data_IF_242691633570
#
_entry.id   IF_242691633570
#
_cell.length_a   1.000
_cell.length_b   1.000
_cell.length_c   1.000
_cell.angle_alpha   90.00
_cell.angle_beta   90.00
_cell.angle_gamma   90.00
#
_symmetry.space_group_name_H-M   'P 1'
#
loop_
_entity.id
_entity.type
_entity.pdbx_description
1 polymer ?
2 non-polymer ?
3 non-polymer ?
4 water ?
#
# COMPACT_ATOMS: atom_id res chain seq x y z
N UNK A 4 14.09 -18.65 21.05
CA UNK A 4 13.25 -17.39 20.85
C UNK A 4 12.10 -17.66 19.88
N UNK A 5 10.82 -17.52 20.28
CA UNK A 5 9.69 -17.84 19.40
C UNK A 5 9.63 -16.81 18.25
N UNK A 6 9.18 -17.23 17.07
CA UNK A 6 8.94 -16.29 15.94
C UNK A 6 7.69 -15.47 16.18
N UNK A 7 7.68 -14.18 15.79
CA UNK A 7 6.53 -13.34 16.04
C UNK A 7 5.31 -13.74 15.21
N UNK A 8 4.13 -13.46 15.77
CA UNK A 8 2.81 -13.65 15.11
C UNK A 8 2.34 -12.29 14.55
N UNK A 9 2.95 -11.21 15.04
CA UNK A 9 2.57 -9.82 14.69
C UNK A 9 3.79 -8.90 14.81
N UNK A 10 3.86 -7.88 13.95
CA UNK A 10 4.95 -6.88 13.97
C UNK A 10 4.27 -5.52 13.89
N UNK A 11 5.01 -4.49 14.25
CA UNK A 11 4.52 -3.12 14.03
C UNK A 11 5.41 -2.47 12.99
N UNK A 12 4.75 -1.74 12.10
CA UNK A 12 5.40 -1.09 10.94
C UNK A 12 5.07 0.39 11.01
N UNK A 13 6.11 1.21 10.94
CA UNK A 13 6.02 2.66 10.79
C UNK A 13 6.13 2.98 9.29
N UNK A 14 5.21 3.79 8.83
CA UNK A 14 5.20 4.38 7.47
C UNK A 14 5.32 5.89 7.63
N UNK A 15 6.34 6.50 7.05
CA UNK A 15 6.41 7.96 6.98
C UNK A 15 6.42 8.43 5.55
N UNK A 16 5.74 9.52 5.27
CA UNK A 16 5.83 10.22 3.98
C UNK A 16 6.07 11.70 4.24
N UNK A 17 7.09 12.23 3.59
CA UNK A 17 7.43 13.67 3.73
C UNK A 17 7.93 14.21 2.41
N UNK A 18 7.22 15.19 1.88
CA UNK A 18 7.73 16.05 0.77
C UNK A 18 8.54 17.16 1.42
N UNK A 19 9.85 17.05 1.28
CA UNK A 19 10.84 17.89 2.00
C UNK A 19 11.00 19.24 1.33
N UNK A 20 10.38 19.46 0.15
CA UNK A 20 10.41 20.75 -0.53
C UNK A 20 11.82 21.22 -0.83
N UNK A 21 12.71 20.28 -1.18
CA UNK A 21 14.09 20.53 -1.64
C UNK A 21 14.85 21.35 -0.58
N UNK A 22 14.57 21.12 0.70
CA UNK A 22 15.27 21.81 1.80
C UNK A 22 15.78 20.75 2.75
N UNK A 23 16.95 20.97 3.36
CA UNK A 23 17.44 20.05 4.37
C UNK A 23 16.50 20.06 5.58
N UNK A 24 16.42 18.92 6.28
CA UNK A 24 15.56 18.84 7.44
C UNK A 24 16.13 19.61 8.61
N UNK A 25 15.33 19.87 9.66
CA UNK A 25 15.83 20.48 10.87
C UNK A 25 16.63 19.46 11.69
N UNK A 26 17.27 19.92 12.77
CA UNK A 26 18.20 19.04 13.51
C UNK A 26 17.46 17.94 14.26
N UNK A 27 16.19 18.13 14.61
CA UNK A 27 15.40 17.11 15.34
C UNK A 27 14.12 16.78 14.57
N UNK A 28 13.94 15.49 14.22
CA UNK A 28 12.74 15.02 13.48
C UNK A 28 12.14 13.84 14.24
N UNK A 29 12.50 13.66 15.50
CA UNK A 29 12.02 12.50 16.29
C UNK A 29 10.49 12.44 16.46
N UNK A 30 9.81 13.60 16.46
CA UNK A 30 8.33 13.68 16.57
C UNK A 30 7.68 12.85 15.45
N UNK A 31 8.31 12.79 14.28
CA UNK A 31 7.79 12.01 13.13
C UNK A 31 7.72 10.52 13.50
N UNK A 32 8.84 9.99 13.95
CA UNK A 32 9.01 8.54 14.22
C UNK A 32 8.23 8.18 15.50
N UNK A 33 7.93 9.16 16.34
CA UNK A 33 7.11 8.95 17.55
C UNK A 33 5.61 9.13 17.30
N UNK A 34 5.18 9.45 16.08
CA UNK A 34 3.74 9.64 15.77
C UNK A 34 3.13 10.69 16.73
N UNK A 35 3.81 11.83 16.87
CA UNK A 35 3.36 12.98 17.72
C UNK A 35 2.96 14.16 16.83
N UNK A 36 1.85 14.82 17.16
CA UNK A 36 1.43 16.04 16.46
C UNK A 36 -0.05 16.05 16.44
N UNK A 37 -0.62 16.16 15.23
CA UNK A 37 -2.08 16.21 15.01
C UNK A 37 -2.56 14.84 14.52
N UNK A 38 -3.84 14.56 14.73
CA UNK A 38 -4.51 13.37 14.21
C UNK A 38 -4.58 12.27 15.22
N UNK A 39 -4.50 11.03 14.72
CA UNK A 39 -4.49 9.82 15.58
C UNK A 39 -3.03 9.56 15.97
N UNK A 40 -2.67 9.93 17.20
CA UNK A 40 -1.27 9.93 17.67
C UNK A 40 -0.99 8.70 18.55
N UNK A 41 0.29 8.40 18.68
CA UNK A 41 0.76 7.23 19.47
C UNK A 41 0.84 7.62 20.95
N UNK A 42 0.44 6.70 21.84
CA UNK A 42 0.48 6.91 23.30
C UNK A 42 1.93 7.12 23.78
N UNK A 43 2.06 8.10 24.69
CA UNK A 43 3.37 8.44 25.32
C UNK A 43 4.04 7.22 25.94
N UNK A 44 3.27 6.29 26.47
CA UNK A 44 3.80 5.11 27.17
C UNK A 44 4.56 4.18 26.21
N UNK A 45 4.38 4.33 24.89
CA UNK A 45 5.05 3.52 23.84
C UNK A 45 6.33 4.17 23.32
N UNK A 46 6.69 5.37 23.77
CA UNK A 46 7.77 6.16 23.14
C UNK A 46 9.10 5.43 23.10
N UNK A 47 9.42 4.63 24.13
CA UNK A 47 10.70 3.88 24.09
C UNK A 47 10.62 2.57 23.32
N UNK A 48 9.44 2.14 22.84
CA UNK A 48 9.23 0.82 22.21
C UNK A 48 9.54 0.99 20.72
N UNK A 49 10.54 0.30 20.16
CA UNK A 49 10.84 0.45 18.74
C UNK A 49 9.77 -0.28 17.93
N UNK A 50 9.42 0.29 16.79
CA UNK A 50 8.70 -0.45 15.75
C UNK A 50 9.65 -1.52 15.18
N UNK A 51 9.07 -2.57 14.63
CA UNK A 51 9.87 -3.66 14.03
C UNK A 51 10.53 -3.16 12.75
N UNK A 52 9.77 -2.45 11.92
CA UNK A 52 10.20 -2.00 10.56
C UNK A 52 9.78 -0.52 10.46
N UNK A 53 10.70 0.34 10.01
CA UNK A 53 10.42 1.76 9.66
C UNK A 53 10.60 1.92 8.16
N UNK A 54 9.57 2.40 7.48
CA UNK A 54 9.61 2.66 6.03
C UNK A 54 9.44 4.14 5.83
N UNK A 55 10.42 4.80 5.20
CA UNK A 55 10.50 6.28 5.13
C UNK A 55 10.48 6.71 3.66
N UNK A 56 9.36 7.31 3.22
CA UNK A 56 9.21 7.81 1.85
C UNK A 56 9.41 9.30 1.85
N UNK A 57 10.31 9.77 1.00
CA UNK A 57 10.47 11.23 0.81
C UNK A 57 10.22 11.58 -0.65
N UNK A 58 9.85 12.83 -0.83
CA UNK A 58 9.69 13.46 -2.17
C UNK A 58 10.40 14.80 -2.08
N UNK A 59 10.86 15.30 -3.24
CA UNK A 59 11.65 16.56 -3.30
C UNK A 59 12.77 16.49 -2.25
N UNK A 60 13.42 15.32 -2.13
CA UNK A 60 14.48 15.08 -1.14
C UNK A 60 15.79 15.59 -1.70
N UNK A 61 16.43 16.58 -1.03
CA UNK A 61 17.68 17.19 -1.56
C UNK A 61 18.96 16.47 -1.13
N UNK A 62 18.81 15.48 -0.25
CA UNK A 62 19.94 14.83 0.44
C UNK A 62 20.49 13.66 -0.39
N UNK A 63 21.77 13.35 -0.20
CA UNK A 63 22.31 12.06 -0.73
C UNK A 63 21.73 10.93 0.11
N UNK A 64 21.76 9.72 -0.43
CA UNK A 64 21.31 8.54 0.33
C UNK A 64 22.12 8.50 1.63
N UNK A 65 23.41 8.77 1.54
CA UNK A 65 24.25 8.66 2.75
C UNK A 65 23.82 9.69 3.78
N UNK A 66 23.59 10.92 3.34
CA UNK A 66 23.22 12.01 4.27
C UNK A 66 21.90 11.64 4.98
N UNK A 67 20.91 11.16 4.24
CA UNK A 67 19.57 10.86 4.83
C UNK A 67 19.64 9.63 5.74
N UNK A 68 20.33 8.57 5.31
CA UNK A 68 20.51 7.36 6.15
C UNK A 68 21.11 7.70 7.51
N UNK A 69 22.14 8.56 7.50
CA UNK A 69 22.79 9.10 8.72
C UNK A 69 21.75 9.68 9.67
N UNK A 70 20.95 10.61 9.16
CA UNK A 70 19.94 11.34 9.97
C UNK A 70 18.91 10.34 10.48
N UNK A 71 18.45 9.43 9.62
CA UNK A 71 17.40 8.48 10.05
C UNK A 71 17.94 7.58 11.15
N UNK A 72 19.07 6.94 10.91
CA UNK A 72 19.61 6.00 11.93
C UNK A 72 19.89 6.72 13.26
N UNK A 73 20.47 7.92 13.22
CA UNK A 73 20.75 8.74 14.43
C UNK A 73 19.45 8.99 15.19
N UNK A 74 18.39 9.41 14.47
CA UNK A 74 17.07 9.74 15.06
C UNK A 74 16.49 8.50 15.75
N UNK A 75 16.51 7.35 15.09
CA UNK A 75 15.97 6.10 15.69
C UNK A 75 16.82 5.70 16.92
N UNK A 76 18.16 5.83 16.81
CA UNK A 76 19.12 5.54 17.90
C UNK A 76 18.76 6.38 19.13
N UNK A 77 18.57 7.69 18.93
CA UNK A 77 18.23 8.64 20.03
C UNK A 77 16.92 8.21 20.71
N UNK A 78 15.91 7.84 19.93
CA UNK A 78 14.55 7.47 20.44
C UNK A 78 14.63 6.14 21.20
N UNK A 79 15.31 5.14 20.66
CA UNK A 79 15.12 3.73 21.02
C UNK A 79 16.36 3.13 21.64
N UNK A 80 17.52 3.72 21.43
CA UNK A 80 18.84 3.11 21.78
C UNK A 80 19.10 1.83 20.98
N UNK A 81 18.42 1.65 19.84
CA UNK A 81 18.67 0.52 18.90
C UNK A 81 19.33 1.05 17.64
N UNK A 82 20.36 0.36 17.17
CA UNK A 82 21.02 0.61 15.88
C UNK A 82 20.26 -0.19 14.82
N UNK A 83 19.46 0.50 14.01
CA UNK A 83 18.66 -0.17 12.98
C UNK A 83 19.57 -0.61 11.83
N UNK A 84 19.21 -1.73 11.21
CA UNK A 84 19.86 -2.25 9.99
C UNK A 84 19.15 -1.71 8.77
N UNK A 85 19.91 -1.38 7.74
CA UNK A 85 19.33 -0.95 6.46
C UNK A 85 18.89 -2.19 5.69
N UNK A 86 17.60 -2.31 5.38
CA UNK A 86 17.05 -3.40 4.53
C UNK A 86 17.25 -2.99 3.08
N UNK A 87 16.90 -1.75 2.74
CA UNK A 87 16.91 -1.29 1.34
C UNK A 87 16.81 0.22 1.30
N UNK A 88 17.41 0.78 0.27
CA UNK A 88 17.23 2.20 -0.07
C UNK A 88 17.19 2.30 -1.59
N UNK A 89 16.26 3.07 -2.11
CA UNK A 89 16.13 3.23 -3.57
C UNK A 89 15.62 4.64 -3.87
N UNK A 90 16.28 5.32 -4.80
CA UNK A 90 15.98 6.72 -5.16
C UNK A 90 15.77 6.84 -6.65
N UNK A 91 14.68 7.50 -7.06
CA UNK A 91 14.43 7.93 -8.44
C UNK A 91 14.36 9.45 -8.39
N UNK A 92 15.32 10.11 -9.02
CA UNK A 92 15.38 11.58 -9.00
C UNK A 92 15.40 12.02 -7.55
N UNK A 93 14.34 12.65 -7.06
CA UNK A 93 14.29 13.17 -5.68
C UNK A 93 13.20 12.43 -4.88
N UNK A 94 12.80 11.25 -5.36
CA UNK A 94 11.80 10.36 -4.70
C UNK A 94 12.57 9.21 -4.07
N UNK A 95 12.43 8.96 -2.78
CA UNK A 95 13.29 8.01 -2.10
C UNK A 95 12.48 7.13 -1.16
N UNK A 96 12.91 5.89 -1.03
CA UNK A 96 12.36 5.00 0.02
C UNK A 96 13.53 4.39 0.78
N UNK A 97 13.40 4.37 2.10
CA UNK A 97 14.35 3.73 3.04
C UNK A 97 13.58 2.73 3.88
N UNK A 98 14.08 1.51 4.00
CA UNK A 98 13.51 0.50 4.90
C UNK A 98 14.58 0.15 5.92
N UNK A 99 14.24 0.34 7.18
CA UNK A 99 15.09 0.04 8.35
C UNK A 99 14.37 -1.00 9.20
N UNK A 100 15.12 -1.93 9.78
CA UNK A 100 14.55 -2.97 10.64
C UNK A 100 15.42 -3.18 11.87
N UNK A 101 14.78 -3.63 12.96
CA UNK A 101 15.48 -4.10 14.18
C UNK A 101 16.57 -5.07 13.75
N UNK A 102 17.76 -5.07 14.40
CA UNK A 102 18.78 -6.07 14.10
C UNK A 102 18.35 -7.52 14.31
N UNK A 103 17.45 -7.77 15.26
CA UNK A 103 16.93 -9.13 15.53
C UNK A 103 16.16 -9.67 14.31
N UNK A 104 15.77 -8.82 13.35
CA UNK A 104 14.97 -9.26 12.18
C UNK A 104 15.86 -9.54 10.97
N UNK A 105 17.15 -9.26 11.07
CA UNK A 105 18.04 -9.34 9.89
C UNK A 105 17.89 -10.69 9.17
N UNK A 106 17.79 -11.78 9.95
CA UNK A 106 17.76 -13.17 9.41
C UNK A 106 16.31 -13.68 9.36
N UNK A 107 15.34 -12.78 9.45
CA UNK A 107 13.90 -13.06 9.14
C UNK A 107 13.54 -12.42 7.80
N UNK A 108 14.40 -11.57 7.26
CA UNK A 108 14.11 -10.76 6.05
C UNK A 108 14.89 -11.32 4.89
N UNK A 109 14.22 -11.61 3.79
CA UNK A 109 14.89 -12.17 2.59
C UNK A 109 14.19 -11.67 1.35
N UNK A 110 14.71 -12.01 0.17
CA UNK A 110 14.04 -11.72 -1.11
C UNK A 110 13.73 -10.23 -1.21
N UNK A 111 14.72 -9.41 -0.94
CA UNK A 111 14.58 -7.94 -0.99
C UNK A 111 14.63 -7.51 -2.43
N UNK A 112 13.59 -6.81 -2.87
CA UNK A 112 13.46 -6.26 -4.24
C UNK A 112 13.31 -4.74 -4.15
N UNK A 113 13.81 -4.04 -5.17
CA UNK A 113 13.61 -2.58 -5.32
C UNK A 113 13.27 -2.33 -6.77
N UNK A 114 12.43 -1.33 -7.02
CA UNK A 114 12.15 -0.91 -8.40
C UNK A 114 11.66 0.52 -8.39
N UNK A 115 11.56 1.11 -9.57
CA UNK A 115 11.00 2.46 -9.76
C UNK A 115 10.16 2.45 -11.04
N UNK A 116 9.23 3.38 -11.11
CA UNK A 116 8.45 3.68 -12.33
C UNK A 116 8.51 5.18 -12.54
N UNK A 117 8.86 5.61 -13.75
CA UNK A 117 8.80 7.02 -14.18
C UNK A 117 7.46 7.25 -14.85
N UNK A 118 6.64 8.23 -14.41
CA UNK A 118 5.32 8.40 -15.05
C UNK A 118 5.37 9.42 -16.20
N UNK A 119 4.39 9.40 -17.11
CA UNK A 119 4.24 10.42 -18.17
C UNK A 119 5.20 10.24 -19.35
N UNK A 120 5.02 11.03 -20.42
CA UNK A 120 5.79 10.98 -21.71
C UNK A 120 6.29 12.39 -22.06
N UNK A 121 7.60 12.53 -22.37
CA UNK A 121 8.26 13.73 -22.93
C UNK A 121 8.20 14.92 -21.95
N UNK A 122 7.38 15.96 -22.23
CA UNK A 122 6.96 17.05 -21.30
C UNK A 122 6.88 16.53 -19.86
N UNK A 123 6.08 15.48 -19.67
CA UNK A 123 5.52 15.00 -18.37
C UNK A 123 6.42 13.89 -17.78
N UNK A 124 7.42 13.38 -18.54
CA UNK A 124 8.49 12.48 -18.01
C UNK A 124 9.68 13.36 -17.60
N UNK A 125 10.04 13.36 -16.32
CA UNK A 125 11.14 14.19 -15.83
C UNK A 125 11.25 14.25 -14.32
N UNK A 126 10.13 14.22 -13.57
CA UNK A 126 10.37 14.17 -12.11
C UNK A 126 9.37 13.42 -11.21
N UNK A 127 8.25 12.95 -11.77
CA UNK A 127 7.19 12.23 -11.00
C UNK A 127 7.34 10.72 -11.24
N UNK A 128 6.88 9.93 -10.28
CA UNK A 128 6.89 8.48 -10.41
C UNK A 128 6.89 7.88 -9.04
N UNK A 129 7.45 6.68 -8.93
CA UNK A 129 7.37 5.93 -7.66
C UNK A 129 8.64 5.13 -7.49
N UNK A 130 8.97 4.86 -6.26
CA UNK A 130 9.96 3.84 -5.86
C UNK A 130 9.25 2.83 -4.97
N UNK A 131 9.81 1.62 -4.93
CA UNK A 131 9.24 0.58 -4.08
C UNK A 131 10.24 -0.42 -3.61
N UNK A 132 9.85 -1.11 -2.53
CA UNK A 132 10.65 -2.15 -1.89
C UNK A 132 9.68 -3.27 -1.55
N UNK A 133 10.11 -4.50 -1.78
CA UNK A 133 9.45 -5.67 -1.20
C UNK A 133 10.44 -6.60 -0.52
N UNK A 134 9.90 -7.47 0.32
CA UNK A 134 10.73 -8.53 0.92
C UNK A 134 9.79 -9.49 1.60
N UNK A 135 10.35 -10.63 1.97
CA UNK A 135 9.70 -11.60 2.88
C UNK A 135 10.17 -11.33 4.30
N UNK A 136 9.22 -11.33 5.22
CA UNK A 136 9.44 -11.38 6.66
C UNK A 136 8.94 -12.76 7.08
N UNK A 137 9.83 -13.70 7.37
CA UNK A 137 9.44 -15.12 7.61
C UNK A 137 8.45 -15.54 6.49
N UNK A 138 7.25 -15.98 6.79
CA UNK A 138 6.37 -16.52 5.75
C UNK A 138 5.47 -15.46 5.15
N UNK A 139 5.71 -14.18 5.46
CA UNK A 139 4.80 -13.08 5.04
C UNK A 139 5.52 -12.17 4.03
N UNK A 140 4.86 -11.86 2.91
CA UNK A 140 5.40 -10.93 1.90
C UNK A 140 4.89 -9.51 2.23
N UNK A 141 5.78 -8.55 2.13
CA UNK A 141 5.47 -7.13 2.44
C UNK A 141 5.92 -6.28 1.26
N UNK A 142 5.08 -5.37 0.80
CA UNK A 142 5.45 -4.43 -0.28
C UNK A 142 5.17 -3.01 0.13
N UNK A 143 5.98 -2.09 -0.37
CA UNK A 143 5.94 -0.67 0.05
C UNK A 143 6.18 0.18 -1.17
N UNK A 144 5.28 1.11 -1.47
CA UNK A 144 5.40 2.00 -2.65
C UNK A 144 5.32 3.44 -2.12
N UNK A 145 6.32 4.24 -2.51
CA UNK A 145 6.34 5.70 -2.28
C UNK A 145 6.21 6.38 -3.64
N UNK A 146 5.10 7.05 -3.90
CA UNK A 146 4.85 7.71 -5.17
C UNK A 146 4.72 9.21 -4.97
N UNK A 147 5.24 9.95 -5.93
CA UNK A 147 5.04 11.42 -6.06
C UNK A 147 4.25 11.63 -7.35
N UNK A 148 2.96 11.89 -7.26
CA UNK A 148 2.10 11.93 -8.42
C UNK A 148 2.03 13.37 -8.93
N UNK A 149 1.42 13.52 -10.08
CA UNK A 149 1.29 14.80 -10.80
C UNK A 149 0.63 15.83 -9.90
N UNK A 150 1.16 17.05 -9.92
CA UNK A 150 0.65 18.16 -9.07
C UNK A 150 -0.47 18.93 -9.79
N UNK A 151 -1.20 19.70 -9.01
CA UNK A 151 -2.13 20.69 -9.57
C UNK A 151 -3.55 20.28 -9.37
N UNK A 152 -4.39 21.18 -8.88
CA UNK A 152 -5.80 20.86 -8.58
C UNK A 152 -6.57 20.29 -9.78
N UNK A 153 -6.18 20.70 -10.98
CA UNK A 153 -6.92 20.41 -12.24
C UNK A 153 -6.57 19.02 -12.78
N UNK A 154 -5.60 18.32 -12.18
CA UNK A 154 -4.98 17.10 -12.78
C UNK A 154 -5.29 15.81 -12.01
N UNK A 155 -6.46 15.70 -11.43
CA UNK A 155 -6.78 14.43 -10.69
C UNK A 155 -6.77 13.24 -11.66
N UNK A 156 -7.22 13.42 -12.90
CA UNK A 156 -7.23 12.30 -13.86
C UNK A 156 -5.81 11.81 -14.16
N UNK A 157 -4.87 12.76 -14.31
CA UNK A 157 -3.42 12.45 -14.50
C UNK A 157 -2.95 11.62 -13.32
N UNK A 158 -3.29 12.03 -12.10
CA UNK A 158 -2.87 11.31 -10.89
C UNK A 158 -3.38 9.88 -11.02
N UNK A 159 -4.64 9.70 -11.42
CA UNK A 159 -5.21 8.32 -11.47
C UNK A 159 -4.43 7.50 -12.52
N UNK A 160 -4.06 8.14 -13.63
CA UNK A 160 -3.27 7.49 -14.70
C UNK A 160 -1.88 7.13 -14.15
N UNK A 161 -1.27 8.04 -13.38
CA UNK A 161 0.04 7.79 -12.75
C UNK A 161 -0.08 6.55 -11.87
N UNK A 162 -1.10 6.47 -11.03
CA UNK A 162 -1.35 5.30 -10.15
C UNK A 162 -1.41 4.01 -10.99
N UNK A 163 -2.18 4.02 -12.08
CA UNK A 163 -2.34 2.79 -12.88
C UNK A 163 -0.99 2.41 -13.49
N UNK A 164 -0.23 3.38 -13.98
CA UNK A 164 1.11 3.05 -14.56
C UNK A 164 2.04 2.49 -13.51
N UNK A 165 1.99 3.02 -12.31
CA UNK A 165 2.85 2.52 -11.22
C UNK A 165 2.47 1.07 -10.88
N UNK A 166 1.17 0.85 -10.70
CA UNK A 166 0.55 -0.46 -10.38
C UNK A 166 1.03 -1.49 -11.40
N UNK A 167 0.95 -1.12 -12.68
CA UNK A 167 1.21 -2.04 -13.81
C UNK A 167 2.68 -2.38 -13.86
N UNK A 168 3.54 -1.39 -13.71
CA UNK A 168 4.93 -1.53 -14.17
C UNK A 168 5.93 -1.68 -13.03
N UNK A 169 5.55 -1.45 -11.78
CA UNK A 169 6.53 -1.62 -10.70
C UNK A 169 6.75 -3.12 -10.47
N UNK A 170 7.97 -3.58 -10.59
CA UNK A 170 8.33 -5.01 -10.61
C UNK A 170 8.91 -5.36 -9.25
N UNK A 171 8.03 -5.72 -8.33
CA UNK A 171 8.40 -6.15 -6.96
C UNK A 171 7.84 -7.55 -6.73
N UNK A 172 8.30 -8.20 -5.68
CA UNK A 172 7.71 -9.46 -5.24
C UNK A 172 8.12 -10.61 -6.14
N UNK A 173 7.39 -11.71 -6.03
CA UNK A 173 7.79 -13.00 -6.67
C UNK A 173 7.51 -12.93 -8.17
N UNK A 174 8.47 -12.87 -9.05
CA UNK A 174 8.30 -12.80 -10.52
C UNK A 174 7.54 -14.01 -11.05
N UNK A 175 7.51 -15.22 -10.29
CA UNK A 175 6.71 -16.39 -10.72
C UNK A 175 5.22 -16.07 -10.71
N UNK A 176 4.81 -15.00 -10.00
CA UNK A 176 3.38 -14.59 -9.96
C UNK A 176 3.06 -13.75 -11.18
N UNK A 177 3.36 -14.30 -12.36
CA UNK A 177 3.45 -13.47 -13.57
C UNK A 177 2.11 -12.84 -13.95
N UNK A 178 0.91 -13.41 -13.68
CA UNK A 178 -0.35 -12.78 -14.02
C UNK A 178 -0.72 -11.59 -13.11
N UNK A 179 0.04 -11.42 -12.04
CA UNK A 179 -0.37 -10.56 -10.91
C UNK A 179 0.50 -9.31 -10.86
N UNK A 180 -0.15 -8.17 -10.64
CA UNK A 180 0.55 -6.90 -10.36
C UNK A 180 0.79 -6.76 -8.86
N UNK A 181 1.43 -5.66 -8.46
CA UNK A 181 1.79 -5.48 -7.02
C UNK A 181 0.51 -5.48 -6.16
N UNK A 182 -0.66 -5.18 -6.70
CA UNK A 182 -1.89 -5.15 -5.84
C UNK A 182 -2.32 -6.56 -5.42
N UNK A 183 -1.69 -7.61 -5.91
CA UNK A 183 -1.95 -9.00 -5.48
C UNK A 183 -0.71 -9.74 -5.00
N UNK A 184 0.47 -9.16 -5.05
CA UNK A 184 1.69 -9.97 -4.78
C UNK A 184 2.05 -10.07 -3.31
N UNK A 185 1.40 -9.30 -2.42
CA UNK A 185 1.90 -9.18 -1.03
C UNK A 185 0.78 -9.41 -0.03
N UNK A 186 1.09 -10.11 1.04
CA UNK A 186 0.21 -10.26 2.22
C UNK A 186 -0.26 -8.85 2.64
N UNK A 187 0.68 -7.91 2.68
CA UNK A 187 0.42 -6.51 3.10
C UNK A 187 1.15 -5.58 2.13
N UNK A 188 0.39 -4.68 1.52
CA UNK A 188 0.94 -3.66 0.59
C UNK A 188 0.61 -2.29 1.17
N UNK A 189 1.64 -1.49 1.35
CA UNK A 189 1.48 -0.10 1.82
C UNK A 189 1.85 0.86 0.70
N UNK A 190 0.94 1.78 0.36
CA UNK A 190 1.18 2.74 -0.73
C UNK A 190 0.99 4.14 -0.16
N UNK A 191 2.03 4.95 -0.26
CA UNK A 191 2.07 6.25 0.42
C UNK A 191 2.82 7.20 -0.51
N UNK A 192 2.82 8.47 -0.12
CA UNK A 192 3.58 9.47 -0.84
C UNK A 192 2.90 10.82 -0.86
N UNK A 193 3.47 11.74 -1.63
CA UNK A 193 2.78 12.97 -2.05
C UNK A 193 1.92 12.62 -3.24
N UNK A 194 0.74 12.11 -2.94
CA UNK A 194 -0.23 11.71 -3.96
C UNK A 194 -0.84 12.93 -4.62
N UNK A 195 -0.77 14.09 -4.01
CA UNK A 195 -1.03 15.37 -4.69
C UNK A 195 -2.51 15.60 -5.00
N UNK A 196 -3.40 14.80 -4.43
CA UNK A 196 -4.85 15.08 -4.54
C UNK A 196 -5.20 16.28 -3.65
N UNK A 197 -6.11 17.11 -4.15
CA UNK A 197 -6.42 18.40 -3.51
C UNK A 197 -7.85 18.47 -3.02
N UNK A 198 -8.07 19.48 -2.19
CA UNK A 198 -9.44 19.84 -1.74
C UNK A 198 -10.04 20.69 -2.84
N UNK A 199 -11.01 20.11 -3.55
CA UNK A 199 -11.64 20.74 -4.75
C UNK A 199 -12.77 21.63 -4.27
N UNK A 200 -12.43 22.88 -3.95
CA UNK A 200 -13.39 23.94 -3.62
C UNK A 200 -12.98 25.15 -4.45
N UNK A 201 -13.91 26.11 -4.66
CA UNK A 201 -13.55 27.32 -5.40
C UNK A 201 -12.43 28.10 -4.72
N UNK A 202 -11.56 28.73 -5.52
CA UNK A 202 -10.31 29.38 -5.03
C UNK A 202 -10.63 30.62 -4.19
N UNK A 203 -11.84 31.18 -4.33
CA UNK A 203 -12.31 32.35 -3.53
C UNK A 203 -12.89 31.87 -2.20
N UNK A 204 -12.96 30.56 -1.96
CA UNK A 204 -13.25 29.97 -0.63
C UNK A 204 -11.96 29.80 0.21
N UNK A 205 -10.79 30.24 -0.24
CA UNK A 205 -9.50 30.00 0.45
C UNK A 205 -9.55 30.41 1.92
N UNK A 206 -9.96 31.65 2.21
CA UNK A 206 -9.94 32.13 3.61
C UNK A 206 -10.97 31.35 4.41
N UNK A 207 -12.12 30.98 3.84
CA UNK A 207 -13.11 30.15 4.54
C UNK A 207 -12.49 28.80 4.89
N UNK A 208 -11.80 28.19 3.92
CA UNK A 208 -11.14 26.89 4.20
C UNK A 208 -10.14 27.02 5.36
N UNK A 209 -9.35 28.08 5.37
CA UNK A 209 -8.36 28.32 6.45
C UNK A 209 -9.08 28.42 7.81
N UNK A 210 -10.20 29.13 7.85
CA UNK A 210 -10.95 29.32 9.12
C UNK A 210 -11.54 27.98 9.59
N UNK A 211 -11.99 27.12 8.66
CA UNK A 211 -12.46 25.77 9.02
C UNK A 211 -11.29 24.97 9.63
N UNK A 212 -10.09 25.03 9.02
CA UNK A 212 -8.90 24.34 9.58
C UNK A 212 -8.56 24.85 10.99
N UNK A 213 -8.59 26.16 11.22
CA UNK A 213 -8.32 26.72 12.57
C UNK A 213 -9.33 26.22 13.60
N UNK A 214 -10.55 25.90 13.20
CA UNK A 214 -11.62 25.38 14.08
C UNK A 214 -11.53 23.85 14.17
N UNK A 215 -10.57 23.25 13.49
CA UNK A 215 -10.44 21.77 13.42
C UNK A 215 -11.74 21.14 12.90
N UNK A 216 -12.39 21.79 11.96
CA UNK A 216 -13.66 21.29 11.37
C UNK A 216 -13.32 20.84 9.96
N UNK A 217 -13.01 19.56 9.82
CA UNK A 217 -12.45 19.02 8.55
C UNK A 217 -13.56 18.42 7.69
N UNK A 218 -14.79 18.25 8.17
CA UNK A 218 -15.77 17.36 7.50
C UNK A 218 -16.11 17.90 6.12
N UNK A 219 -16.35 19.20 6.01
CA UNK A 219 -16.79 19.85 4.76
C UNK A 219 -15.57 19.98 3.86
N UNK A 220 -14.35 19.81 4.38
CA UNK A 220 -13.17 19.84 3.48
C UNK A 220 -12.95 18.41 2.94
N UNK A 221 -12.97 17.38 3.81
CA UNK A 221 -12.74 15.97 3.37
C UNK A 221 -13.80 15.55 2.35
N UNK A 222 -15.01 16.09 2.40
CA UNK A 222 -16.06 15.73 1.43
C UNK A 222 -15.68 16.19 0.03
N UNK A 223 -14.68 17.06 -0.10
CA UNK A 223 -14.21 17.59 -1.39
C UNK A 223 -12.78 17.12 -1.67
N UNK A 224 -12.22 16.28 -0.82
CA UNK A 224 -10.88 15.74 -1.08
C UNK A 224 -10.94 14.83 -2.31
N UNK A 225 -10.08 15.10 -3.28
CA UNK A 225 -10.14 14.40 -4.57
C UNK A 225 -9.76 12.94 -4.38
N UNK A 226 -8.89 12.57 -3.45
CA UNK A 226 -8.55 11.14 -3.36
C UNK A 226 -9.76 10.36 -2.83
N UNK A 227 -10.43 10.86 -1.78
CA UNK A 227 -11.63 10.20 -1.26
C UNK A 227 -12.72 10.16 -2.35
N UNK A 228 -12.96 11.25 -3.07
CA UNK A 228 -14.07 11.26 -4.05
C UNK A 228 -13.73 10.38 -5.24
N UNK A 229 -12.48 10.39 -5.70
CA UNK A 229 -12.08 9.49 -6.80
C UNK A 229 -12.17 8.03 -6.34
N UNK A 230 -11.75 7.75 -5.11
CA UNK A 230 -11.90 6.38 -4.51
C UNK A 230 -13.38 6.00 -4.50
N UNK A 231 -14.25 6.90 -4.04
CA UNK A 231 -15.71 6.64 -3.96
C UNK A 231 -16.23 6.16 -5.31
N UNK A 232 -15.81 6.82 -6.38
CA UNK A 232 -16.30 6.54 -7.76
C UNK A 232 -15.47 5.43 -8.42
N UNK A 233 -14.58 4.78 -7.67
CA UNK A 233 -13.82 3.61 -8.17
C UNK A 233 -12.97 4.04 -9.35
N UNK A 234 -12.40 5.22 -9.27
CA UNK A 234 -11.46 5.74 -10.31
C UNK A 234 -10.00 5.45 -9.97
N UNK A 235 -9.70 5.15 -8.72
CA UNK A 235 -8.32 5.00 -8.25
C UNK A 235 -8.33 4.21 -6.95
N UNK A 236 -7.26 3.49 -6.66
CA UNK A 236 -7.02 2.82 -5.36
C UNK A 236 -8.19 1.87 -5.01
N UNK A 237 -8.79 1.22 -5.99
CA UNK A 237 -9.85 0.23 -5.73
C UNK A 237 -9.26 -0.83 -4.80
N UNK A 238 -10.01 -1.13 -3.74
CA UNK A 238 -9.72 -2.21 -2.77
C UNK A 238 -8.59 -1.84 -1.83
N UNK A 239 -8.17 -0.58 -1.81
CA UNK A 239 -7.25 -0.07 -0.77
C UNK A 239 -8.03 0.61 0.35
N UNK A 240 -7.42 0.69 1.52
CA UNK A 240 -8.01 1.32 2.74
C UNK A 240 -7.18 2.55 3.12
N UNK A 241 -7.81 3.49 3.82
CA UNK A 241 -7.11 4.61 4.45
C UNK A 241 -7.82 4.86 5.76
N UNK A 242 -7.03 5.12 6.81
CA UNK A 242 -7.55 5.51 8.15
C UNK A 242 -8.28 6.85 8.00
N UNK A 243 -9.23 7.13 8.89
CA UNK A 243 -9.92 8.43 8.91
C UNK A 243 -8.86 9.49 9.13
N UNK A 244 -8.99 10.59 8.39
CA UNK A 244 -8.12 11.77 8.53
C UNK A 244 -8.65 12.72 9.61
N UNK A 245 -7.81 12.96 10.61
CA UNK A 245 -8.22 13.82 11.78
C UNK A 245 -7.14 14.87 12.05
N UNK A 246 -6.31 15.13 11.07
CA UNK A 246 -5.21 16.14 11.11
C UNK A 246 -5.47 17.18 10.03
N UNK A 247 -4.95 18.38 10.25
CA UNK A 247 -5.13 19.50 9.31
C UNK A 247 -4.46 19.12 7.99
N UNK A 248 -4.89 19.75 6.89
CA UNK A 248 -4.16 19.65 5.60
C UNK A 248 -2.67 19.88 5.77
N UNK A 249 -1.86 19.08 5.06
CA UNK A 249 -0.40 19.04 5.30
C UNK A 249 0.30 19.91 4.24
N UNK A 250 -0.46 20.57 3.38
CA UNK A 250 0.08 21.38 2.26
C UNK A 250 -0.91 22.52 2.06
N UNK A 251 -0.50 23.74 1.64
CA UNK A 251 0.84 24.21 1.45
C UNK A 251 1.15 25.28 2.50
N UNK A 252 2.17 25.04 3.32
CA UNK A 252 2.54 25.93 4.43
C UNK A 252 3.62 26.91 3.96
N UNK A 253 3.60 28.10 4.56
CA UNK A 253 4.81 28.94 4.66
C UNK A 253 5.87 28.18 5.46
N UNK A 254 7.11 28.20 4.99
CA UNK A 254 8.21 27.56 5.73
C UNK A 254 8.52 28.28 7.04
N UNK A 255 9.04 27.52 8.00
CA UNK A 255 9.59 27.98 9.29
C UNK A 255 8.48 28.30 10.31
N UNK A 256 7.22 28.18 9.95
CA UNK A 256 6.08 28.26 10.91
C UNK A 256 5.07 27.18 10.48
N UNK A 257 4.04 26.87 11.27
CA UNK A 257 2.85 26.18 10.71
C UNK A 257 1.65 27.09 10.82
N UNK A 258 1.87 28.39 11.00
CA UNK A 258 0.74 29.28 11.34
C UNK A 258 0.06 29.77 10.07
N UNK A 259 0.64 29.54 8.88
CA UNK A 259 0.16 30.18 7.63
C UNK A 259 0.13 29.17 6.48
N UNK A 260 -1.02 29.07 5.83
CA UNK A 260 -1.14 28.35 4.54
C UNK A 260 -0.81 29.36 3.44
N UNK A 261 0.10 28.98 2.54
CA UNK A 261 0.49 29.82 1.38
C UNK A 261 -0.26 29.26 0.17
N UNK A 262 -1.40 29.84 -0.15
CA UNK A 262 -2.28 29.29 -1.20
C UNK A 262 -2.38 30.11 -2.49
N UNK A 263 -2.00 31.39 -2.45
CA UNK A 263 -2.24 32.37 -3.55
C UNK A 263 -1.37 32.02 -4.75
N UNK A 264 -1.84 32.33 -5.96
CA UNK A 264 -1.08 32.05 -7.20
C UNK A 264 0.12 32.99 -7.26
N UNK A 265 1.23 32.47 -7.73
CA UNK A 265 2.56 33.15 -7.78
C UNK A 265 3.28 32.68 -9.04
N UNK A 266 4.19 33.50 -9.59
CA UNK A 266 4.98 33.00 -10.73
C UNK A 266 5.59 31.63 -10.40
N UNK A 267 6.09 31.46 -9.18
CA UNK A 267 6.77 30.23 -8.73
C UNK A 267 5.79 29.03 -8.71
N UNK A 268 4.49 29.24 -8.65
CA UNK A 268 3.48 28.14 -8.76
C UNK A 268 2.92 27.97 -10.19
N UNK A 269 3.49 28.62 -11.22
CA UNK A 269 2.87 28.60 -12.55
C UNK A 269 1.53 29.27 -12.54
N UNK A 270 1.35 30.24 -11.66
CA UNK A 270 0.08 31.00 -11.49
C UNK A 270 -1.06 30.05 -11.13
N UNK A 271 -0.75 29.03 -10.34
CA UNK A 271 -1.73 28.05 -9.79
C UNK A 271 -2.00 28.38 -8.32
N UNK A 272 -3.25 28.27 -7.89
CA UNK A 272 -3.61 28.29 -6.46
C UNK A 272 -3.28 26.91 -5.87
N UNK A 273 -2.82 26.94 -4.64
CA UNK A 273 -2.64 25.71 -3.83
C UNK A 273 -3.54 25.81 -2.61
N UNK A 274 -4.84 25.58 -2.79
CA UNK A 274 -5.72 25.59 -1.60
C UNK A 274 -5.22 24.49 -0.66
N UNK A 275 -5.34 24.66 0.66
CA UNK A 275 -4.92 23.67 1.63
C UNK A 275 -5.51 22.31 1.32
N UNK A 276 -4.61 21.30 1.32
CA UNK A 276 -4.94 19.96 0.83
C UNK A 276 -4.20 18.89 1.60
N UNK A 277 -4.79 17.72 1.61
CA UNK A 277 -4.18 16.49 2.16
C UNK A 277 -3.40 15.81 1.03
N UNK A 278 -2.27 16.39 0.66
CA UNK A 278 -1.44 15.82 -0.43
C UNK A 278 -0.78 14.51 -0.01
N UNK A 279 -0.53 14.35 1.27
CA UNK A 279 0.46 13.38 1.80
C UNK A 279 -0.25 12.27 2.56
N UNK A 280 -0.24 11.06 2.02
CA UNK A 280 -1.20 10.03 2.42
C UNK A 280 -0.55 8.68 2.60
N UNK A 281 -1.24 7.83 3.35
CA UNK A 281 -0.83 6.41 3.53
C UNK A 281 -2.06 5.55 3.36
N UNK A 282 -2.00 4.64 2.42
CA UNK A 282 -3.07 3.66 2.17
C UNK A 282 -2.48 2.25 2.20
N UNK A 283 -3.34 1.26 2.39
CA UNK A 283 -2.85 -0.13 2.42
C UNK A 283 -3.87 -1.08 1.81
N UNK A 284 -3.38 -2.25 1.48
CA UNK A 284 -4.23 -3.35 1.01
C UNK A 284 -3.59 -4.62 1.52
N UNK A 285 -4.33 -5.40 2.29
CA UNK A 285 -3.84 -6.69 2.80
C UNK A 285 -4.75 -7.78 2.28
N UNK A 286 -4.24 -8.99 2.18
CA UNK A 286 -5.02 -10.17 1.79
C UNK A 286 -6.16 -10.36 2.79
N UNK A 287 -7.28 -10.93 2.29
CA UNK A 287 -8.46 -11.11 3.13
C UNK A 287 -8.12 -11.88 4.41
N UNK A 288 -8.71 -11.42 5.52
CA UNK A 288 -8.68 -12.10 6.86
C UNK A 288 -7.26 -12.22 7.38
N UNK A 289 -6.40 -11.29 7.01
CA UNK A 289 -5.10 -11.12 7.68
C UNK A 289 -5.22 -9.91 8.61
N UNK A 290 -4.67 -10.05 9.79
CA UNK A 290 -4.70 -8.96 10.82
C UNK A 290 -3.91 -7.76 10.30
N UNK A 291 -4.56 -6.60 10.24
CA UNK A 291 -3.87 -5.33 9.95
C UNK A 291 -4.71 -4.27 10.66
N UNK A 292 -4.08 -3.52 11.55
CA UNK A 292 -4.75 -2.46 12.32
C UNK A 292 -3.90 -1.21 12.29
N UNK A 293 -4.48 -0.11 11.87
CA UNK A 293 -3.80 1.19 11.89
C UNK A 293 -3.87 1.70 13.33
N UNK A 294 -2.68 1.93 13.91
CA UNK A 294 -2.47 2.40 15.30
C UNK A 294 -2.33 3.92 15.37
N UNK A 295 -1.84 4.57 14.29
CA UNK A 295 -1.63 6.02 14.27
C UNK A 295 -1.73 6.49 12.82
N UNK A 296 -2.19 7.71 12.63
CA UNK A 296 -2.26 8.38 11.31
C UNK A 296 -2.41 9.86 11.59
N UNK A 297 -1.35 10.60 11.35
CA UNK A 297 -1.35 12.00 11.67
C UNK A 297 -0.20 12.76 11.05
N UNK A 298 -0.05 14.00 11.45
CA UNK A 298 1.03 14.84 10.89
C UNK A 298 1.81 15.49 12.02
N UNK A 299 3.09 15.75 11.79
CA UNK A 299 3.87 16.49 12.79
C UNK A 299 3.51 17.97 12.74
N UNK A 300 3.75 18.64 13.87
CA UNK A 300 3.49 20.09 14.07
C UNK A 300 4.78 20.90 14.21
N UNK A 301 5.92 20.26 14.45
CA UNK A 301 7.17 20.92 14.85
C UNK A 301 8.27 20.77 13.80
N UNK A 302 7.98 20.25 12.59
CA UNK A 302 9.02 20.10 11.52
C UNK A 302 8.56 21.02 10.39
N UNK A 303 9.30 22.11 10.16
CA UNK A 303 8.79 23.30 9.41
C UNK A 303 9.68 23.69 8.23
N UNK A 304 10.69 22.88 7.88
CA UNK A 304 11.64 23.23 6.79
C UNK A 304 10.98 23.19 5.42
N UNK A 305 9.89 22.42 5.26
CA UNK A 305 9.23 22.22 3.96
C UNK A 305 7.90 22.95 3.96
N UNK A 306 7.33 23.11 2.78
CA UNK A 306 5.94 23.60 2.63
C UNK A 306 4.93 22.47 2.82
N UNK A 307 5.41 21.24 3.07
CA UNK A 307 4.56 20.14 3.56
C UNK A 307 4.96 19.77 4.98
N UNK A 308 4.01 19.27 5.77
CA UNK A 308 4.33 18.59 7.04
C UNK A 308 4.46 17.09 6.81
N UNK A 309 5.41 16.44 7.49
CA UNK A 309 5.50 14.99 7.47
C UNK A 309 4.20 14.37 7.97
N UNK A 310 3.91 13.21 7.41
CA UNK A 310 2.78 12.33 7.81
C UNK A 310 3.37 11.01 8.30
N UNK A 311 2.76 10.47 9.36
CA UNK A 311 3.08 9.18 9.95
C UNK A 311 1.83 8.31 9.95
N UNK A 312 2.08 7.02 9.82
CA UNK A 312 1.09 5.98 10.05
C UNK A 312 1.80 4.80 10.67
N UNK A 313 1.17 4.16 11.65
CA UNK A 313 1.72 2.89 12.16
C UNK A 313 0.66 1.82 12.10
N UNK A 314 1.14 0.60 11.98
CA UNK A 314 0.28 -0.57 11.81
C UNK A 314 0.78 -1.74 12.64
N UNK A 315 -0.18 -2.47 13.23
CA UNK A 315 -0.01 -3.89 13.62
C UNK A 315 -0.27 -4.73 12.37
N UNK A 316 0.64 -5.63 12.02
CA UNK A 316 0.47 -6.50 10.84
C UNK A 316 0.71 -7.96 11.22
N UNK A 317 -0.25 -8.82 10.94
CA UNK A 317 -0.10 -10.25 11.21
C UNK A 317 0.98 -10.82 10.31
N UNK A 318 1.81 -11.68 10.89
CA UNK A 318 2.88 -12.39 10.16
C UNK A 318 2.81 -13.85 10.54
N UNK A 319 3.37 -14.67 9.68
CA UNK A 319 3.42 -16.14 9.88
C UNK A 319 4.87 -16.60 9.86
N UNK A 320 5.09 -17.81 10.39
CA UNK A 320 6.41 -18.48 10.42
C UNK A 320 6.69 -19.11 9.05
N UNK A 321 7.95 -19.46 8.80
CA UNK A 321 8.34 -20.34 7.69
C UNK A 321 7.88 -21.72 8.24
N UNK A 322 7.28 -22.57 7.44
CA UNK A 322 6.85 -23.90 7.93
C UNK A 322 7.68 -24.98 7.25
N UNK A 323 8.18 -25.94 8.04
CA UNK A 323 8.81 -27.20 7.55
C UNK A 323 8.07 -28.37 8.19
N UNK A 324 7.62 -29.33 7.39
CA UNK A 324 7.11 -30.64 7.85
C UNK A 324 8.05 -31.75 7.37
N UNK A 325 7.70 -32.99 7.73
CA UNK A 325 8.41 -34.22 7.31
C UNK A 325 8.29 -34.34 5.79
N UNK A 326 7.14 -33.89 5.25
CA UNK A 326 6.81 -33.90 3.80
C UNK A 326 7.29 -32.56 3.20
N UNK A 327 6.39 -31.61 2.99
CA UNK A 327 6.74 -30.33 2.36
C UNK A 327 7.50 -29.41 3.33
N UNK A 328 8.31 -28.45 2.82
CA UNK A 328 8.63 -28.33 1.38
C UNK A 328 9.48 -29.43 0.72
N UNK A 329 9.30 -29.59 -0.59
CA UNK A 329 9.97 -30.57 -1.46
C UNK A 329 9.11 -31.75 -1.84
N UNK A 330 7.88 -31.80 -1.32
CA UNK A 330 6.86 -32.83 -1.70
C UNK A 330 5.49 -32.34 -1.22
N UNK A 331 4.43 -33.07 -1.58
CA UNK A 331 3.03 -32.83 -1.11
C UNK A 331 2.86 -33.53 0.26
N UNK A 332 1.88 -33.05 1.04
CA UNK A 332 1.33 -33.74 2.24
C UNK A 332 -0.02 -34.31 1.82
N UNK A 333 -0.10 -35.61 1.56
CA UNK A 333 -1.30 -36.26 0.95
C UNK A 333 -2.52 -36.00 1.85
N UNK A 334 -2.32 -35.63 3.12
CA UNK A 334 -3.43 -35.36 4.07
C UNK A 334 -4.12 -34.03 3.74
N UNK A 335 -3.49 -33.17 2.94
CA UNK A 335 -4.04 -31.85 2.56
C UNK A 335 -4.67 -31.87 1.18
N UNK A 336 -5.79 -31.17 0.99
CA UNK A 336 -6.35 -30.88 -0.34
C UNK A 336 -7.28 -29.67 -0.30
N UNK A 337 -7.33 -28.98 -1.42
CA UNK A 337 -8.26 -27.85 -1.64
C UNK A 337 -9.07 -28.17 -2.88
N UNK A 338 -10.38 -28.24 -2.70
CA UNK A 338 -11.36 -28.53 -3.76
C UNK A 338 -12.28 -27.32 -3.93
N UNK A 339 -12.57 -26.98 -5.19
CA UNK A 339 -13.48 -25.89 -5.63
C UNK A 339 -14.71 -26.52 -6.27
N UNK A 340 -15.89 -26.24 -5.72
CA UNK A 340 -17.20 -26.74 -6.20
C UNK A 340 -17.96 -25.57 -6.80
N UNK A 341 -18.73 -25.81 -7.89
CA UNK A 341 -19.84 -24.93 -8.35
C UNK A 341 -19.25 -23.51 -8.56
N UNK A 342 -18.07 -23.43 -9.13
CA UNK A 342 -17.38 -22.11 -9.30
C UNK A 342 -17.71 -21.52 -10.66
N UNK A 343 -17.85 -20.21 -10.69
CA UNK A 343 -17.97 -19.51 -11.98
C UNK A 343 -17.41 -18.11 -11.83
N UNK A 344 -16.89 -17.65 -12.94
CA UNK A 344 -16.35 -16.29 -13.09
C UNK A 344 -17.42 -15.51 -13.83
N UNK A 345 -17.65 -14.27 -13.44
CA UNK A 345 -18.56 -13.35 -14.14
C UNK A 345 -17.62 -12.27 -14.70
N UNK A 346 -17.56 -12.09 -16.02
CA UNK A 346 -16.57 -11.13 -16.58
C UNK A 346 -17.30 -10.00 -17.29
N UNK A 347 -16.73 -8.80 -17.24
CA UNK A 347 -17.28 -7.63 -17.96
C UNK A 347 -16.85 -7.64 -19.44
N UNK A 348 -15.90 -8.45 -19.85
CA UNK A 348 -15.35 -8.46 -21.24
C UNK A 348 -16.48 -8.67 -22.27
N UNK A 349 -16.31 -8.00 -23.42
CA UNK A 349 -17.20 -8.17 -24.60
C UNK A 349 -16.65 -9.27 -25.51
N UNK A 350 -15.47 -9.82 -25.22
CA UNK A 350 -14.78 -10.81 -26.10
C UNK A 350 -15.44 -12.19 -25.97
N UNK A 351 -15.28 -13.03 -26.99
CA UNK A 351 -15.73 -14.45 -27.03
C UNK A 351 -14.51 -15.32 -27.38
N UNK A 352 -13.71 -15.65 -26.36
CA UNK A 352 -12.62 -16.65 -26.31
C UNK A 352 -12.99 -17.63 -25.20
N UNK A 353 -12.34 -18.78 -25.17
CA UNK A 353 -12.47 -19.70 -24.02
C UNK A 353 -11.56 -19.17 -22.92
N UNK A 354 -11.92 -19.44 -21.67
CA UNK A 354 -11.10 -19.06 -20.50
C UNK A 354 -10.72 -20.28 -19.68
N UNK A 355 -9.53 -20.22 -19.08
CA UNK A 355 -9.07 -21.18 -18.05
C UNK A 355 -8.57 -20.40 -16.84
N UNK A 356 -8.45 -21.10 -15.69
CA UNK A 356 -7.92 -20.46 -14.46
C UNK A 356 -6.50 -20.90 -14.20
N UNK A 357 -5.75 -20.05 -13.51
CA UNK A 357 -4.48 -20.44 -12.86
C UNK A 357 -4.59 -20.18 -11.37
N UNK A 358 -4.19 -21.16 -10.57
CA UNK A 358 -4.17 -21.05 -9.09
C UNK A 358 -2.71 -20.89 -8.71
N UNK A 359 -2.36 -19.81 -8.00
CA UNK A 359 -1.00 -19.58 -7.50
C UNK A 359 -1.01 -19.43 -5.99
N UNK A 360 -0.10 -20.09 -5.32
CA UNK A 360 0.03 -19.94 -3.85
C UNK A 360 1.34 -20.53 -3.45
N UNK A 361 1.95 -19.94 -2.41
CA UNK A 361 3.17 -20.45 -1.73
C UNK A 361 2.90 -21.84 -1.13
N UNK A 362 1.64 -22.18 -0.87
CA UNK A 362 1.27 -23.52 -0.30
C UNK A 362 1.32 -24.63 -1.39
N UNK A 363 1.49 -24.27 -2.67
CA UNK A 363 1.62 -25.22 -3.81
C UNK A 363 3.07 -25.31 -4.28
N UNK A 364 3.43 -26.46 -4.85
CA UNK A 364 4.82 -26.64 -5.36
C UNK A 364 4.97 -25.73 -6.57
N UNK A 365 3.93 -25.61 -7.38
CA UNK A 365 3.90 -24.64 -8.49
C UNK A 365 2.44 -24.37 -8.85
N UNK A 366 2.25 -23.38 -9.71
CA UNK A 366 0.88 -22.95 -10.05
C UNK A 366 0.18 -24.05 -10.82
N UNK A 367 -1.15 -24.02 -10.74
CA UNK A 367 -2.02 -25.06 -11.34
C UNK A 367 -2.94 -24.42 -12.36
N UNK A 368 -2.99 -25.01 -13.55
CA UNK A 368 -3.80 -24.54 -14.71
C UNK A 368 -5.01 -25.45 -14.88
N UNK A 369 -6.21 -24.88 -14.82
CA UNK A 369 -7.50 -25.61 -14.95
C UNK A 369 -7.73 -25.91 -16.43
N UNK A 370 -8.71 -26.79 -16.67
CA UNK A 370 -9.39 -26.96 -17.96
C UNK A 370 -10.15 -25.68 -18.28
N UNK A 371 -10.46 -25.50 -19.54
CA UNK A 371 -11.33 -24.39 -19.99
C UNK A 371 -12.69 -24.54 -19.30
N UNK A 372 -13.26 -23.42 -18.87
CA UNK A 372 -14.65 -23.35 -18.44
C UNK A 372 -15.60 -23.32 -19.63
N UNK A 373 -16.89 -23.36 -19.33
CA UNK A 373 -17.98 -23.24 -20.33
C UNK A 373 -18.65 -21.88 -20.22
N UNK A 374 -18.57 -21.15 -21.31
CA UNK A 374 -19.15 -19.80 -21.42
C UNK A 374 -20.67 -19.92 -21.53
N UNK A 375 -21.39 -19.12 -20.76
CA UNK A 375 -22.82 -18.82 -21.00
C UNK A 375 -23.02 -17.31 -20.92
N UNK A 376 -24.22 -16.88 -21.28
CA UNK A 376 -24.68 -15.47 -21.32
C UNK A 376 -25.43 -15.17 -20.01
N UNK A 377 -25.02 -14.14 -19.26
CA UNK A 377 -25.73 -13.66 -18.05
C UNK A 377 -27.03 -12.95 -18.41
N UNK A 378 -27.95 -12.81 -17.45
CA UNK A 378 -29.32 -12.25 -17.67
C UNK A 378 -29.25 -10.76 -18.04
N UNK A 379 -28.20 -10.05 -17.57
CA UNK A 379 -28.04 -8.57 -17.74
C UNK A 379 -26.92 -8.30 -18.74
N UNK A 380 -26.59 -9.25 -19.64
CA UNK A 380 -25.64 -9.09 -20.76
C UNK A 380 -24.30 -9.84 -20.60
N UNK A 381 -23.91 -10.19 -19.37
CA UNK A 381 -22.51 -10.53 -18.94
C UNK A 381 -22.01 -11.87 -19.51
N UNK A 382 -20.71 -12.02 -19.60
CA UNK A 382 -20.12 -13.38 -19.81
C UNK A 382 -20.02 -14.10 -18.46
N UNK A 383 -20.54 -15.33 -18.39
CA UNK A 383 -20.40 -16.20 -17.21
C UNK A 383 -19.57 -17.38 -17.65
N UNK A 384 -18.46 -17.63 -16.97
CA UNK A 384 -17.59 -18.78 -17.31
C UNK A 384 -17.80 -19.82 -16.22
N UNK A 385 -18.38 -20.97 -16.56
CA UNK A 385 -18.75 -21.99 -15.56
C UNK A 385 -17.66 -23.05 -15.50
N UNK A 386 -17.22 -23.36 -14.29
CA UNK A 386 -16.20 -24.40 -14.05
C UNK A 386 -16.86 -25.64 -13.41
N UNK A 387 -18.11 -25.51 -12.97
CA UNK A 387 -18.86 -26.55 -12.24
C UNK A 387 -18.02 -27.17 -11.13
N UNK A 388 -17.78 -28.48 -11.25
CA UNK A 388 -17.03 -29.31 -10.29
C UNK A 388 -15.78 -29.78 -11.04
N UNK A 389 -15.40 -29.07 -12.11
CA UNK A 389 -14.34 -29.50 -13.04
C UNK A 389 -12.94 -29.03 -12.55
N UNK A 390 -12.85 -28.13 -11.57
CA UNK A 390 -11.53 -27.54 -11.19
C UNK A 390 -10.64 -28.60 -10.55
N UNK A 391 -9.31 -28.61 -10.82
CA UNK A 391 -8.42 -29.61 -10.24
C UNK A 391 -8.40 -29.52 -8.71
N UNK A 392 -8.10 -30.65 -8.08
CA UNK A 392 -7.91 -30.74 -6.61
C UNK A 392 -6.51 -30.24 -6.31
N UNK A 393 -6.34 -29.21 -5.47
CA UNK A 393 -5.03 -28.60 -5.23
C UNK A 393 -4.37 -29.36 -4.07
N UNK A 394 -3.07 -29.57 -4.19
CA UNK A 394 -2.30 -30.47 -3.31
C UNK A 394 -1.28 -29.63 -2.58
N UNK A 395 -1.60 -29.13 -1.38
CA UNK A 395 -0.69 -28.28 -0.63
C UNK A 395 0.51 -29.10 -0.14
N UNK A 396 1.62 -28.39 0.03
CA UNK A 396 2.94 -28.95 0.41
C UNK A 396 2.93 -29.35 1.88
N UNK A 397 2.05 -28.73 2.65
CA UNK A 397 1.96 -28.93 4.12
C UNK A 397 0.46 -29.01 4.46
N UNK A 398 0.06 -29.97 5.27
CA UNK A 398 -1.37 -30.22 5.60
C UNK A 398 -1.71 -29.69 6.99
N UNK A 399 -0.71 -29.32 7.80
CA UNK A 399 -0.94 -28.83 9.17
C UNK A 399 -1.91 -27.66 9.10
N UNK A 400 -3.04 -27.68 9.84
CA UNK A 400 -4.02 -26.61 9.72
C UNK A 400 -3.50 -25.29 10.28
N UNK A 401 -2.52 -25.32 11.19
CA UNK A 401 -1.91 -24.06 11.71
C UNK A 401 -1.10 -23.37 10.61
N UNK A 402 -0.70 -24.10 9.58
CA UNK A 402 -0.09 -23.49 8.36
C UNK A 402 -1.20 -23.18 7.36
N UNK A 403 -1.98 -24.19 6.99
CA UNK A 403 -2.80 -24.11 5.75
C UNK A 403 -3.89 -23.05 5.91
N UNK A 404 -4.49 -22.91 7.10
CA UNK A 404 -5.62 -21.95 7.30
C UNK A 404 -5.09 -20.50 7.21
N UNK A 405 -3.79 -20.30 7.35
CA UNK A 405 -3.18 -18.95 7.18
C UNK A 405 -2.83 -18.61 5.72
N UNK A 406 -3.08 -19.48 4.74
CA UNK A 406 -2.60 -19.28 3.37
C UNK A 406 -3.69 -18.63 2.52
N UNK A 407 -3.31 -18.26 1.31
CA UNK A 407 -4.23 -17.63 0.33
C UNK A 407 -3.99 -18.24 -1.02
N UNK A 408 -5.03 -18.27 -1.84
CA UNK A 408 -4.92 -18.70 -3.26
C UNK A 408 -5.21 -17.50 -4.15
N UNK A 409 -4.25 -17.13 -4.96
CA UNK A 409 -4.41 -16.13 -6.04
C UNK A 409 -4.99 -16.83 -7.27
N UNK A 410 -5.98 -16.20 -7.88
CA UNK A 410 -6.67 -16.76 -9.07
C UNK A 410 -6.54 -15.78 -10.22
N UNK A 411 -6.05 -16.27 -11.37
CA UNK A 411 -6.11 -15.51 -12.63
C UNK A 411 -7.05 -16.26 -13.56
N UNK A 412 -7.89 -15.53 -14.24
CA UNK A 412 -8.67 -16.11 -15.36
C UNK A 412 -8.04 -15.61 -16.66
N UNK A 413 -7.61 -16.57 -17.49
CA UNK A 413 -6.81 -16.28 -18.71
C UNK A 413 -7.55 -16.75 -19.96
N UNK A 414 -7.40 -15.98 -21.01
CA UNK A 414 -7.84 -16.32 -22.38
C UNK A 414 -7.02 -17.50 -22.89
N UNK A 415 -7.70 -18.51 -23.41
CA UNK A 415 -7.03 -19.63 -24.14
C UNK A 415 -6.33 -19.12 -25.39
N UNK A 416 -6.86 -18.09 -26.06
CA UNK A 416 -6.34 -17.60 -27.36
C UNK A 416 -5.04 -16.83 -27.12
N UNK A 417 -4.94 -16.05 -26.05
CA UNK A 417 -3.79 -15.12 -25.87
C UNK A 417 -2.93 -15.48 -24.65
N UNK A 418 -3.47 -16.28 -23.72
CA UNK A 418 -2.83 -16.58 -22.40
C UNK A 418 -2.63 -15.29 -21.59
N UNK A 419 -3.57 -14.17 -21.96
CA UNK A 419 -3.53 -12.92 -21.16
C UNK A 419 -4.57 -13.00 -20.04
N UNK A 420 -4.06 -12.62 -18.81
CA UNK A 420 -5.05 -12.51 -17.70
C UNK A 420 -6.13 -11.47 -18.01
N UNK A 421 -7.39 -11.82 -17.79
CA UNK A 421 -8.54 -10.90 -17.86
C UNK A 421 -8.98 -10.48 -16.47
N UNK A 422 -8.44 -11.11 -15.42
CA UNK A 422 -8.90 -10.80 -14.05
C UNK A 422 -8.08 -11.57 -13.04
N UNK A 423 -7.79 -10.92 -11.92
CA UNK A 423 -6.98 -11.47 -10.84
C UNK A 423 -7.70 -11.22 -9.53
N UNK A 424 -7.61 -12.18 -8.63
CA UNK A 424 -8.24 -12.04 -7.31
C UNK A 424 -7.57 -12.95 -6.31
N UNK A 425 -8.08 -12.99 -5.09
CA UNK A 425 -7.43 -13.71 -3.99
C UNK A 425 -8.50 -14.30 -3.06
N UNK A 426 -8.30 -15.55 -2.67
CA UNK A 426 -9.19 -16.31 -1.75
C UNK A 426 -8.41 -16.65 -0.50
N UNK A 427 -8.97 -16.35 0.67
CA UNK A 427 -8.37 -16.73 1.97
C UNK A 427 -8.77 -18.19 2.29
N UNK A 428 -7.83 -18.92 2.83
CA UNK A 428 -8.11 -20.30 3.39
C UNK A 428 -8.43 -20.25 4.91
N UNK A 429 -8.65 -19.06 5.46
CA UNK A 429 -8.99 -18.85 6.90
C UNK A 429 -10.48 -19.18 7.10
N UNK A 430 -10.87 -20.44 6.89
CA UNK A 430 -12.28 -20.85 6.80
C UNK A 430 -12.89 -21.04 8.19
N UNK A 431 -14.20 -20.98 8.25
CA UNK A 431 -15.00 -21.26 9.47
C UNK A 431 -14.96 -22.77 9.81
N UNK A 432 -14.66 -23.63 8.86
CA UNK A 432 -14.72 -25.10 9.02
C UNK A 432 -13.84 -25.76 7.98
N UNK A 433 -13.31 -26.95 8.29
CA UNK A 433 -12.63 -27.82 7.30
C UNK A 433 -13.57 -28.98 6.94
N UNK A 434 -13.29 -29.64 5.83
CA UNK A 434 -14.08 -30.80 5.36
C UNK A 434 -15.54 -30.38 5.15
N UNK A 435 -15.82 -29.09 4.90
CA UNK A 435 -17.19 -28.50 4.84
C UNK A 435 -17.27 -27.61 3.60
N UNK A 436 -18.35 -27.68 2.84
CA UNK A 436 -18.50 -26.79 1.65
C UNK A 436 -18.86 -25.40 2.13
N UNK A 437 -18.08 -24.39 1.77
CA UNK A 437 -18.28 -23.02 2.27
C UNK A 437 -18.20 -22.06 1.09
N UNK A 438 -19.02 -21.00 1.11
CA UNK A 438 -18.96 -20.03 0.01
C UNK A 438 -17.58 -19.32 -0.03
N UNK A 439 -17.10 -19.07 -1.24
CA UNK A 439 -15.91 -18.23 -1.50
C UNK A 439 -16.28 -17.17 -2.54
N UNK A 440 -15.53 -16.08 -2.49
CA UNK A 440 -15.79 -14.90 -3.33
C UNK A 440 -14.50 -14.08 -3.40
N UNK A 441 -14.20 -13.59 -4.60
CA UNK A 441 -13.27 -12.46 -4.79
C UNK A 441 -13.75 -11.65 -5.98
N UNK A 442 -13.60 -10.32 -5.90
CA UNK A 442 -13.67 -9.50 -7.10
C UNK A 442 -12.44 -9.82 -7.96
N UNK A 443 -12.57 -9.59 -9.26
CA UNK A 443 -11.44 -9.76 -10.19
C UNK A 443 -11.09 -8.39 -10.73
N UNK A 444 -9.79 -8.11 -10.83
CA UNK A 444 -9.30 -6.85 -11.43
C UNK A 444 -8.27 -7.17 -12.48
N UNK A 445 -8.00 -6.19 -13.32
CA UNK A 445 -6.88 -6.28 -14.27
C UNK A 445 -6.37 -4.87 -14.44
N UNK A 446 -5.06 -4.67 -14.26
CA UNK A 446 -4.46 -3.32 -14.19
C UNK A 446 -5.17 -2.52 -13.10
N UNK A 447 -5.61 -3.20 -12.04
CA UNK A 447 -6.21 -2.58 -10.85
C UNK A 447 -7.63 -2.07 -11.07
N UNK A 448 -8.25 -2.33 -12.22
CA UNK A 448 -9.65 -1.97 -12.52
C UNK A 448 -10.53 -3.22 -12.41
N UNK A 449 -11.77 -3.04 -11.94
CA UNK A 449 -12.70 -4.18 -11.83
C UNK A 449 -13.03 -4.76 -13.21
N UNK A 450 -12.89 -6.08 -13.35
CA UNK A 450 -13.16 -6.78 -14.62
C UNK A 450 -14.16 -7.91 -14.44
N UNK A 451 -14.53 -8.20 -13.21
CA UNK A 451 -15.48 -9.28 -12.94
C UNK A 451 -15.40 -9.78 -11.53
N UNK A 452 -15.89 -11.00 -11.36
CA UNK A 452 -16.02 -11.68 -10.05
C UNK A 452 -15.75 -13.17 -10.20
N UNK A 453 -15.32 -13.78 -9.11
CA UNK A 453 -15.18 -15.25 -9.04
C UNK A 453 -15.90 -15.69 -7.78
N UNK A 454 -16.80 -16.66 -7.91
CA UNK A 454 -17.51 -17.16 -6.70
C UNK A 454 -17.82 -18.64 -6.86
N UNK A 455 -18.03 -19.29 -5.74
CA UNK A 455 -18.30 -20.74 -5.72
C UNK A 455 -18.21 -21.21 -4.31
N UNK A 456 -17.80 -22.46 -4.17
CA UNK A 456 -17.61 -23.08 -2.85
C UNK A 456 -16.23 -23.71 -2.82
N UNK A 457 -15.69 -23.81 -1.61
CA UNK A 457 -14.40 -24.46 -1.31
C UNK A 457 -14.66 -25.57 -0.29
N UNK A 458 -13.79 -26.56 -0.32
CA UNK A 458 -13.77 -27.67 0.66
C UNK A 458 -12.28 -27.89 0.97
N UNK A 459 -11.84 -27.62 2.16
CA UNK A 459 -10.42 -27.71 2.56
C UNK A 459 -10.25 -28.88 3.53
N UNK A 460 -9.32 -29.77 3.17
CA UNK A 460 -8.86 -30.91 3.99
C UNK A 460 -7.53 -30.52 4.65
N UNK A 461 -7.45 -30.61 5.98
CA UNK A 461 -6.17 -30.45 6.70
C UNK A 461 -5.89 -31.77 7.42
N UNK A 462 -4.70 -31.91 7.99
CA UNK A 462 -4.35 -33.08 8.84
C UNK A 462 -5.25 -33.16 10.08
N UNK A 463 -6.04 -32.15 10.43
CA UNK A 463 -6.99 -32.29 11.56
C UNK A 463 -8.44 -32.46 11.05
X LIG B 1 -15.51 -0.72 1.58
X LIG B 1 -13.80 -0.81 3.09
X LIG B 1 -14.20 0.68 2.91
X LIG B 1 -15.90 1.82 1.65
X LIG B 1 -14.83 4.14 1.12
X LIG B 1 -14.66 3.84 -0.25
X LIG B 1 -14.18 4.82 -1.09
X LIG B 1 -13.86 6.05 -0.55
X LIG B 1 -14.05 6.28 0.83
X LIG B 1 -14.83 0.71 1.72
X LIG B 1 -14.58 -1.58 2.02
X LIG B 1 -15.35 3.09 2.06
X LIG B 1 -14.51 5.31 1.60
X LIG C 1 1.08 -14.97 4.92
X LIG C 1 1.71 -14.61 6.20
X LIG C 1 -0.66 -14.88 5.29
X LIG C 1 1.15 -16.73 4.70
X LIG D 1 0.74 -16.20 -1.69
X LIG D 1 0.70 -17.71 -1.43
X LIG D 1 1.74 -16.06 -3.17
X LIG D 1 -0.78 -15.89 -2.46
X LIG E 1 -9.41 -9.04 -3.95
X LIG E 1 -7.90 -9.17 -4.16
X LIG E 1 -9.63 -7.46 -3.22
X LIG E 1 -9.77 -10.05 -2.53
#
# INVERSE_FOLDING_TARGET
SMEQPEPDMITIFIGTWNMGNAPPPKKITSWFLSKGQGKTRDDSADYIPHDIYVIGTQEDPLSEKEWLEILKHSLQEITSVTFKTVAIHTLWNIRIVVLAKPEHENRISHICTDNVKTGIANTLGNKGAVGVSFMFNGTSLGFVNSHLTSGSEKKLRRNQNYMNILRFLALGDKKLSPFNITHRFTHLFWFGDLNYRVDLPTWEAETIIQKIKQQQYADLLSHDQLLTERREQKVFLHFEEEEITFAPTYRFERLTRDKYAYTKQKATGMKYNLPSWCDRVLWKSYPLVHVVCQSYGSTSDIMTSDHSPVFATFEAGVTSQFVSKNGPGTVDSQGQIEFLRCYATLKTKSQTKFYLEFHSSCLESFVKSQEGENEEGSEGELVVKFGETLPKLKPIISDPEYLLDQHILISIKSSDSDESYGEGCIALRLEATETQLPIYTPLTHHGELTGHFQGEIKLQTSQ
WNJ C10 N12 C13 C01 C03 C04 C05 C06 C07 C09 C11 N02 N08
DMS S O C1 C2
DMS S O C1 C2
DMS S O C1 C2
#
